data_IF_639244467498
#
_entry.id   IF_639244467498
#
_cell.length_a   1.000
_cell.length_b   1.000
_cell.length_c   1.000
_cell.angle_alpha   90.00
_cell.angle_beta   90.00
_cell.angle_gamma   90.00
#
_symmetry.space_group_name_H-M   'P 1'
#
loop_
_entity.id
_entity.type
_entity.pdbx_description
1 polymer ?
#
# COMPACT_ATOMS: atom_id res chain seq x y z
N UNK A 1 -33.71 3.33 -64.21
CA UNK A 1 -32.21 3.04 -63.90
C UNK A 1 -31.87 3.38 -62.48
N UNK A 2 -31.87 2.83 -61.59
CA UNK A 2 -31.65 2.52 -59.83
C UNK A 2 -30.28 1.93 -59.78
N UNK A 3 -29.48 3.30 -59.67
CA UNK A 3 -28.43 3.40 -58.77
C UNK A 3 -28.80 3.03 -56.99
N UNK A 4 -28.47 2.05 -56.65
CA UNK A 4 -28.23 1.29 -55.54
C UNK A 4 -26.13 1.46 -55.65
N UNK A 5 -26.13 2.27 -54.29
CA UNK A 5 -24.84 2.37 -53.68
C UNK A 5 -24.88 2.08 -52.07
N UNK A 6 -25.18 0.80 -51.99
CA UNK A 6 -25.27 0.66 -50.61
C UNK A 6 -23.80 0.76 -49.88
N UNK A 7 -23.00 2.41 -49.39
CA UNK A 7 -21.58 2.17 -48.77
C UNK A 7 -21.71 1.84 -47.62
N UNK A 8 -20.63 0.80 -47.94
CA UNK A 8 -19.91 -0.17 -47.07
C UNK A 8 -20.16 0.21 -45.92
N UNK A 9 -21.00 -0.05 -44.51
CA UNK A 9 -21.03 0.61 -42.97
C UNK A 9 -19.71 -1.03 -42.51
N UNK A 10 -18.57 -0.52 -42.67
CA UNK A 10 -17.40 -1.56 -42.27
C UNK A 10 -17.44 -0.78 -40.80
N UNK A 11 -18.21 -0.97 -39.93
CA UNK A 11 -18.02 -0.41 -38.01
C UNK A 11 -16.98 -1.82 -38.07
N UNK A 12 -15.77 -0.83 -38.18
CA UNK A 12 -14.52 -1.91 -37.97
C UNK A 12 -14.87 -2.16 -35.97
N UNK A 13 -15.60 -2.57 -35.65
CA UNK A 13 -15.28 -3.47 -33.96
C UNK A 13 -13.88 -3.77 -33.40
N UNK A 14 -12.95 -2.80 -34.19
CA UNK A 14 -11.53 -3.52 -33.94
C UNK A 14 -11.00 -2.13 -32.64
N UNK A 15 -11.55 -1.69 -31.72
CA UNK A 15 -11.32 -0.75 -30.85
C UNK A 15 -11.21 -1.23 -29.42
N UNK A 16 -12.52 -2.23 -29.41
CA UNK A 16 -12.76 -3.03 -27.97
C UNK A 16 -11.67 -3.79 -27.32
N UNK A 17 -11.44 -4.73 -27.98
CA UNK A 17 -10.79 -5.88 -28.00
C UNK A 17 -9.30 -5.85 -28.29
N UNK A 18 -8.13 -4.83 -28.58
CA UNK A 18 -7.11 -4.72 -28.48
C UNK A 18 -6.93 -3.48 -27.56
N UNK A 19 -7.64 -3.04 -26.91
CA UNK A 19 -7.61 -2.02 -25.56
C UNK A 19 -7.55 -2.95 -24.20
N UNK A 20 -8.93 -4.34 -24.21
CA UNK A 20 -8.34 -5.12 -23.69
C UNK A 20 -7.35 -5.99 -23.80
N UNK A 21 -6.41 -6.30 -24.45
CA UNK A 21 -5.75 -6.77 -24.69
C UNK A 21 -4.55 -6.62 -24.39
N UNK A 22 -4.32 -5.23 -24.47
CA UNK A 22 -3.44 -4.24 -23.96
C UNK A 22 -3.34 -3.82 -22.49
N UNK A 23 -4.38 -4.22 -22.09
CA UNK A 23 -5.06 -4.13 -20.62
C UNK A 23 -4.29 -5.78 -19.59
N UNK A 24 -4.61 -6.44 -20.66
CA UNK A 24 -3.64 -8.02 -20.30
C UNK A 24 -2.71 -7.81 -20.37
N UNK A 25 -1.83 -7.49 -21.27
CA UNK A 25 -0.11 -7.01 -21.29
C UNK A 25 0.07 -6.49 -20.56
N UNK A 26 -0.58 -5.54 -20.00
CA UNK A 26 0.10 -4.36 -18.86
C UNK A 26 0.10 -5.61 -17.15
N UNK A 27 -1.21 -6.33 -17.35
CA UNK A 27 -1.62 -6.73 -16.28
C UNK A 27 -0.49 -8.43 -16.29
N UNK A 28 -0.43 -8.52 -17.18
CA UNK A 28 0.96 -9.74 -17.48
C UNK A 28 2.54 -9.17 -17.04
N UNK A 29 2.61 -8.39 -17.35
CA UNK A 29 3.63 -7.89 -17.46
C UNK A 29 4.37 -7.05 -15.66
N UNK A 30 3.27 -6.93 -15.45
CA UNK A 30 2.94 -6.43 -14.03
C UNK A 30 3.29 -7.46 -12.82
N UNK A 31 2.03 -8.93 -13.67
CA UNK A 31 2.17 -10.23 -12.56
C UNK A 31 3.87 -10.41 -13.03
N UNK A 32 4.61 -10.74 -13.89
CA UNK A 32 5.83 -11.14 -14.66
C UNK A 32 6.98 -10.78 -13.65
N UNK A 33 6.82 -9.09 -13.69
CA UNK A 33 7.85 -7.65 -12.91
C UNK A 33 7.81 -8.53 -11.47
N UNK A 34 6.68 -8.68 -10.98
CA UNK A 34 7.00 -9.12 -9.42
C UNK A 34 6.97 -10.43 -8.87
N UNK A 35 6.77 -11.45 -9.93
CA UNK A 35 7.08 -12.63 -9.35
C UNK A 35 8.79 -13.46 -10.37
N UNK A 36 8.93 -12.05 -11.05
CA UNK A 36 10.49 -12.73 -11.53
C UNK A 36 11.77 -12.26 -10.96
N UNK A 37 12.29 -13.50 -9.82
CA UNK A 37 13.48 -13.26 -8.97
C UNK A 37 14.95 -13.69 -9.97
N UNK A 38 15.01 -12.75 -11.24
CA UNK A 38 15.90 -12.87 -12.10
C UNK A 38 16.87 -12.22 -11.44
N UNK A 39 18.36 -12.34 -11.04
CA UNK A 39 19.60 -11.68 -10.70
C UNK A 39 19.47 -10.44 -11.71
N UNK A 40 19.65 -10.33 -12.98
CA UNK A 40 19.67 -8.59 -13.47
C UNK A 40 19.11 -7.68 -13.17
N UNK A 41 17.78 -7.85 -13.01
CA UNK A 41 15.96 -7.58 -12.69
C UNK A 41 16.73 -6.72 -10.81
N UNK A 42 17.10 -7.68 -10.30
CA UNK A 42 17.52 -7.02 -8.92
C UNK A 42 18.42 -6.17 -8.83
N UNK A 43 19.44 -6.74 -9.72
CA UNK A 43 20.24 -5.57 -9.79
C UNK A 43 19.95 -3.91 -10.12
N UNK A 44 18.80 -3.82 -10.61
CA UNK A 44 18.38 -2.34 -10.78
C UNK A 44 17.04 -1.93 -10.04
N UNK A 45 16.40 -3.20 -9.66
CA UNK A 45 15.64 -2.86 -8.20
C UNK A 45 16.66 -2.11 -7.29
N UNK A 46 16.65 -0.80 -6.54
CA UNK A 46 17.49 -0.10 -5.97
C UNK A 46 17.16 -0.74 -4.54
N UNK A 47 17.73 -0.67 -3.88
CA UNK A 47 17.75 -1.63 -2.48
C UNK A 47 17.32 -0.65 -1.39
N UNK A 48 17.82 0.58 -1.78
CA UNK A 48 17.53 1.88 -0.76
C UNK A 48 16.50 2.88 -1.44
N UNK A 49 16.12 3.88 0.10
CA UNK A 49 14.79 4.79 -0.74
C UNK A 49 15.85 6.29 -0.71
N UNK A 50 15.05 7.12 -1.52
CA UNK A 50 15.71 8.24 -1.35
C UNK A 50 15.67 8.95 0.08
N UNK A 51 17.25 9.59 0.11
CA UNK A 51 17.50 10.28 1.76
C UNK A 51 16.51 11.65 2.00
N UNK A 52 15.58 11.90 1.13
CA UNK A 52 14.66 12.68 0.80
C UNK A 52 13.53 12.32 1.43
N UNK A 53 12.95 11.40 1.80
CA UNK A 53 12.02 10.49 1.76
C UNK A 53 12.05 10.33 3.31
N UNK A 54 11.00 10.99 4.35
CA UNK A 54 11.10 10.34 5.72
C UNK A 54 10.47 9.00 5.89
N UNK A 55 9.80 8.22 5.93
CA UNK A 55 9.36 6.86 6.09
C UNK A 55 9.99 5.73 5.28
N UNK A 56 10.16 4.83 5.69
CA UNK A 56 10.66 3.78 4.89
C UNK A 56 9.35 2.37 4.71
N UNK A 57 8.85 2.39 5.45
CA UNK A 57 7.68 1.96 5.92
C UNK A 57 6.24 2.10 6.28
N UNK A 58 5.74 1.50 5.90
CA UNK A 58 4.00 1.97 6.03
C UNK A 58 3.78 2.05 7.25
N UNK A 59 4.57 1.38 7.94
CA UNK A 59 4.19 1.48 9.25
C UNK A 59 4.36 2.99 10.20
N UNK A 60 6.27 3.65 9.47
CA UNK A 60 6.28 4.51 9.71
C UNK A 60 5.71 6.09 9.23
N UNK A 61 5.02 5.81 7.85
CA UNK A 61 4.37 6.61 7.61
C UNK A 61 2.72 7.03 8.11
N UNK A 62 2.05 5.78 8.31
CA UNK A 62 0.77 5.72 8.93
C UNK A 62 0.29 6.81 9.52
N UNK A 63 0.85 6.90 10.98
CA UNK A 63 0.59 7.63 11.76
C UNK A 63 0.70 8.97 11.62
N UNK A 64 1.56 9.63 10.64
CA UNK A 64 1.95 10.95 10.07
C UNK A 64 0.62 11.32 9.24
N UNK A 65 0.42 9.80 7.96
CA UNK A 65 -1.00 10.01 7.11
C UNK A 65 -1.90 10.76 8.21
N UNK A 66 -2.00 9.64 9.66
CA UNK A 66 -3.82 10.27 10.16
C UNK A 66 -3.49 11.29 10.67
N UNK A 67 -2.01 12.21 11.04
CA UNK A 67 -1.92 13.99 11.34
C UNK A 67 -3.18 14.25 10.41
N UNK A 68 -2.12 13.90 9.27
CA UNK A 68 -2.46 14.80 7.94
C UNK A 68 -4.23 15.21 7.68
N UNK A 69 -4.60 14.12 8.30
CA UNK A 69 -6.31 13.76 8.10
C UNK A 69 -7.37 13.99 9.99
N UNK A 70 -6.22 14.40 10.31
CA UNK A 70 -6.77 15.15 12.07
C UNK A 70 -8.00 15.97 11.94
N UNK A 71 -8.53 16.87 11.23
CA UNK A 71 -9.58 17.85 11.24
C UNK A 71 -10.43 17.10 10.38
N UNK A 72 -11.93 17.40 10.58
CA UNK A 72 -13.26 16.47 9.95
C UNK A 72 -13.07 17.18 8.66
N UNK A 73 -13.20 18.60 8.77
CA UNK A 73 -13.18 19.11 7.19
C UNK A 73 -12.48 18.45 6.27
N UNK A 74 -11.06 18.42 6.44
CA UNK A 74 -10.10 17.95 5.69
C UNK A 74 -11.06 16.48 5.04
N UNK A 75 -11.33 15.29 5.63
CA UNK A 75 -11.87 14.15 5.83
C UNK A 75 -12.86 14.18 4.63
N UNK A 76 -14.17 14.87 5.06
CA UNK A 76 -15.20 15.26 3.97
C UNK A 76 -14.97 15.92 3.00
N UNK A 77 -14.06 16.23 2.50
CA UNK A 77 -13.43 17.08 1.23
C UNK A 77 -13.35 15.28 0.59
N UNK A 78 -12.52 14.68 1.20
CA UNK A 78 -11.56 13.14 0.43
C UNK A 78 -12.87 12.16 0.24
N UNK A 79 -14.24 12.68 0.94
CA UNK A 79 -15.14 11.53 0.85
C UNK A 79 -16.03 12.54 -0.87
N UNK A 80 -16.20 13.59 0.07
CA UNK A 80 -17.01 14.12 -1.67
C UNK A 80 -16.69 13.74 -2.45
N UNK A 81 -14.65 14.41 -2.35
CA UNK A 81 -13.92 13.62 -3.91
C UNK A 81 -14.05 11.98 -4.19
N UNK A 82 -14.15 11.16 -3.64
CA UNK A 82 -14.27 9.83 -3.71
C UNK A 82 -15.22 9.26 -3.93
N UNK A 83 -16.75 9.71 -3.57
CA UNK A 83 -17.83 9.65 -3.42
C UNK A 83 -18.20 10.12 -4.92
N UNK A 84 -18.00 10.80 -6.17
CA UNK A 84 -17.89 11.58 -7.29
C UNK A 84 -17.19 10.95 -8.07
N UNK A 85 -15.94 10.40 -8.17
CA UNK A 85 -15.54 9.68 -8.60
C UNK A 85 -16.07 8.05 -8.89
N UNK A 86 -16.60 7.29 -7.43
CA UNK A 86 -17.39 6.36 -7.52
C UNK A 86 -18.75 6.66 -8.37
N UNK A 87 -19.20 7.73 -8.33
CA UNK A 87 -20.75 8.30 -9.84
C UNK A 87 -19.79 7.84 -10.89
N UNK A 88 -18.75 8.95 -11.49
CA UNK A 88 -18.45 8.98 -12.19
C UNK A 88 -18.50 7.85 -12.80
N UNK A 89 -17.71 6.64 -12.17
CA UNK A 89 -17.27 5.34 -12.91
C UNK A 89 -18.86 4.67 -12.88
N UNK A 90 -19.37 4.20 -12.33
CA UNK A 90 -20.61 4.11 -11.97
C UNK A 90 -21.92 4.34 -13.20
N UNK A 91 -21.91 5.78 -13.61
CA UNK A 91 -21.94 6.39 -14.94
C UNK A 91 -21.35 6.00 -16.18
N UNK A 92 -20.15 5.70 -16.26
CA UNK A 92 -19.46 5.02 -17.48
C UNK A 92 -18.28 4.09 -16.61
N UNK A 93 -18.99 3.00 -16.48
CA UNK A 93 -18.34 1.99 -16.19
C UNK A 93 -16.86 1.79 -16.88
N UNK A 94 -17.17 1.92 -18.46
CA UNK A 94 -16.09 2.14 -19.15
C UNK A 94 -14.21 2.11 -18.89
N UNK A 95 -14.53 3.25 -17.75
CA UNK A 95 -13.13 3.93 -17.10
C UNK A 95 -12.59 3.15 -16.42
N UNK A 96 -12.94 2.25 -15.45
CA UNK A 96 -12.59 0.89 -14.79
C UNK A 96 -11.60 0.63 -15.17
N UNK A 97 -11.55 0.25 -16.65
CA UNK A 97 -10.21 -0.39 -17.50
C UNK A 97 -9.09 0.36 -17.13
N UNK A 98 -8.92 1.67 -17.99
CA UNK A 98 -7.84 2.73 -17.72
C UNK A 98 -7.43 2.50 -16.59
N UNK A 99 -8.37 3.19 -15.26
CA UNK A 99 -7.81 3.45 -13.94
C UNK A 99 -6.97 1.59 -13.31
N UNK A 100 -7.65 0.74 -13.54
CA UNK A 100 -7.49 -0.55 -13.31
C UNK A 100 -5.20 -1.07 -14.18
N UNK A 101 -5.71 -0.42 -15.29
CA UNK A 101 -4.70 -0.51 -15.86
C UNK A 101 -2.97 0.56 -15.60
N UNK A 102 -3.52 1.64 -15.68
CA UNK A 102 -2.40 2.77 -15.09
C UNK A 102 -2.62 2.40 -13.24
N UNK A 103 -3.08 1.76 -12.79
CA UNK A 103 -3.06 1.38 -11.41
C UNK A 103 -2.28 0.57 -11.15
N UNK A 104 -2.27 -0.91 -12.08
CA UNK A 104 -1.21 -2.00 -12.24
C UNK A 104 -0.13 -1.40 -12.73
N UNK A 105 0.10 -0.41 -13.39
CA UNK A 105 1.18 0.13 -14.62
C UNK A 105 2.25 0.73 -13.63
N UNK A 106 1.64 1.91 -12.94
CA UNK A 106 2.02 2.72 -12.17
C UNK A 106 2.71 1.82 -10.90
N UNK A 107 1.90 0.70 -10.39
CA UNK A 107 2.46 -0.21 -8.87
C UNK A 107 3.96 -1.11 -9.47
N UNK A 108 4.03 -1.46 -10.80
CA UNK A 108 5.24 -1.96 -11.77
C UNK A 108 6.17 -1.17 -11.36
N UNK A 109 5.86 -0.04 -12.09
CA UNK A 109 6.81 1.00 -12.18
C UNK A 109 7.70 1.40 -10.59
N UNK A 110 7.10 1.62 -9.38
CA UNK A 110 7.41 1.76 -8.42
C UNK A 110 8.74 1.22 -7.77
N UNK A 111 9.35 0.25 -8.04
CA UNK A 111 10.84 -0.32 -7.91
C UNK A 111 11.81 0.82 -8.59
N UNK A 112 11.33 0.84 -9.28
CA UNK A 112 12.23 2.13 -10.27
C UNK A 112 12.34 3.46 -9.87
N UNK A 113 11.02 3.77 -9.27
CA UNK A 113 10.58 5.49 -9.12
C UNK A 113 10.88 5.41 -7.47
N UNK A 114 11.09 4.95 -6.39
CA UNK A 114 11.55 4.52 -5.38
C UNK A 114 12.62 5.45 -4.78
N UNK A 115 13.92 5.61 -5.52
CA UNK A 115 15.07 6.24 -5.53
C UNK A 115 14.93 7.89 -5.66
N UNK A 116 14.12 7.94 -6.46
CA UNK A 116 13.49 9.44 -6.83
C UNK A 116 13.10 10.42 -5.61
N UNK A 117 13.39 11.83 -5.25
CA UNK A 117 13.14 12.35 -4.16
C UNK A 117 11.73 12.69 -4.06
N UNK A 118 10.89 12.40 -5.03
CA UNK A 118 9.21 12.67 -4.50
C UNK A 118 8.79 12.04 -5.33
N UNK A 119 7.21 11.86 -5.47
CA UNK A 119 6.18 10.83 -6.24
C UNK A 119 5.99 11.21 -7.55
N UNK A 120 6.11 12.28 -7.60
CA UNK A 120 5.39 12.86 -8.64
C UNK A 120 5.66 12.45 -10.38
N UNK A 121 6.28 11.08 -10.49
CA UNK A 121 6.95 10.43 -11.27
C UNK A 121 6.18 9.48 -11.65
N UNK A 122 5.46 9.20 -10.38
CA UNK A 122 4.09 7.69 -10.34
C UNK A 122 2.80 8.22 -10.94
N UNK A 123 2.41 9.55 -10.24
CA UNK A 123 1.62 10.16 -10.27
C UNK A 123 1.20 10.43 -11.81
N UNK A 124 2.26 11.22 -12.92
CA UNK A 124 2.09 11.88 -13.54
C UNK A 124 2.19 10.39 -14.89
N UNK A 125 2.86 9.74 -14.53
CA UNK A 125 3.27 8.27 -15.13
C UNK A 125 0.93 7.71 -15.38
N UNK A 126 0.67 7.34 -14.02
CA UNK A 126 -0.60 7.29 -13.72
C UNK A 126 -1.63 7.80 -14.43
N UNK A 127 -1.45 9.34 -15.00
CA UNK A 127 -2.40 10.31 -15.25
C UNK A 127 -2.29 10.27 -16.60
N UNK A 128 -0.73 10.15 -17.30
CA UNK A 128 -0.90 9.95 -18.45
C UNK A 128 -1.31 8.97 -19.19
N UNK A 129 -1.37 7.63 -18.45
CA UNK A 129 -1.65 6.43 -19.19
C UNK A 129 -3.43 6.08 -19.29
N UNK A 130 -3.88 6.72 -17.64
CA UNK A 130 -5.15 6.79 -17.47
C UNK A 130 -6.19 8.14 -18.79
N UNK A 131 -5.27 8.75 -18.75
CA UNK A 131 -5.43 10.12 -19.52
C UNK A 131 -6.16 9.55 -21.11
N UNK A 132 -5.20 8.34 -21.26
CA UNK A 132 -4.53 7.96 -22.92
C UNK A 132 -6.00 6.88 -22.71
N UNK A 133 -5.98 5.99 -22.06
CA UNK A 133 -6.57 4.93 -22.24
C UNK A 133 -7.79 5.03 -22.07
N UNK A 134 -8.31 6.09 -20.82
CA UNK A 134 -9.72 6.50 -20.64
C UNK A 134 -10.53 7.56 -22.03
N UNK A 135 -9.65 8.69 -22.72
CA UNK A 135 -9.63 9.15 -23.88
C UNK A 135 -10.39 8.36 -25.42
N UNK A 136 -9.47 6.89 -25.42
CA UNK A 136 -9.66 6.11 -26.53
C UNK A 136 -10.80 5.59 -26.37
N UNK A 137 -11.18 5.12 -24.67
CA UNK A 137 -11.81 4.15 -24.87
C UNK A 137 -13.75 4.84 -24.77
N UNK A 138 -13.23 6.09 -24.06
CA UNK A 138 -14.86 6.36 -23.95
C UNK A 138 -15.37 8.00 -25.33
N UNK A 139 -13.85 8.18 -25.75
CA UNK A 139 -14.06 9.04 -27.18
C UNK A 139 -14.19 10.89 -26.21
N UNK A 140 -13.93 11.26 -25.48
CA UNK A 140 -14.33 11.95 -24.58
C UNK A 140 -13.86 12.06 -23.42
N UNK A 141 -12.85 13.77 -23.72
CA UNK A 141 -11.69 14.21 -22.76
C UNK A 141 -12.03 14.54 -21.46
N UNK A 142 -13.50 14.84 -21.43
CA UNK A 142 -14.23 15.48 -20.59
C UNK A 142 -14.51 14.40 -19.31
N UNK A 143 -15.04 13.42 -20.23
CA UNK A 143 -15.22 12.21 -19.37
C UNK A 143 -14.46 11.50 -18.33
N UNK A 144 -13.20 11.47 -19.11
CA UNK A 144 -12.03 11.20 -18.59
C UNK A 144 -11.26 11.90 -17.43
N UNK A 145 -11.53 13.24 -17.68
CA UNK A 145 -10.88 14.19 -16.78
C UNK A 145 -11.53 14.25 -15.62
N UNK A 146 -12.94 14.29 -15.40
CA UNK A 146 -13.70 14.61 -14.41
C UNK A 146 -13.11 13.59 -12.91
N UNK A 147 -12.95 12.42 -12.85
CA UNK A 147 -12.54 11.36 -12.00
C UNK A 147 -11.44 12.06 -11.28
N UNK A 148 -10.57 12.87 -12.07
CA UNK A 148 -8.63 12.95 -11.69
C UNK A 148 -9.39 14.36 -10.83
N UNK A 149 -10.27 15.33 -11.34
CA UNK A 149 -10.59 16.80 -11.08
C UNK A 149 -11.56 16.07 -9.59
N UNK A 150 -12.27 15.39 -9.38
CA UNK A 150 -13.13 15.19 -8.16
C UNK A 150 -12.49 14.61 -7.26
N UNK A 151 -11.71 13.40 -7.59
CA UNK A 151 -10.71 13.09 -6.54
C UNK A 151 -9.51 13.74 -6.31
N UNK A 152 -8.61 13.94 -6.99
CA UNK A 152 -7.52 15.42 -6.38
C UNK A 152 -7.96 16.72 -6.03
N UNK A 153 -8.78 17.07 -7.10
CA UNK A 153 -9.31 18.49 -6.41
C UNK A 153 -10.29 18.59 -5.47
N UNK A 154 -11.10 17.62 -4.72
CA UNK A 154 -11.67 17.60 -3.54
C UNK A 154 -10.40 17.90 -2.85
N UNK A 155 -9.76 16.69 -2.28
CA UNK A 155 -8.97 16.03 -1.69
C UNK A 155 -7.71 17.23 -1.51
N UNK A 156 -7.14 17.81 -2.56
CA UNK A 156 -6.47 19.59 -2.14
C UNK A 156 -7.00 20.19 -1.28
N UNK A 157 -8.38 20.52 -1.76
CA UNK A 157 -9.15 21.33 -1.06
C UNK A 157 -9.19 21.46 0.56
N UNK A 158 -9.14 20.05 1.05
CA UNK A 158 -8.76 19.67 2.68
C UNK A 158 -7.70 19.90 2.92
N UNK A 159 -6.42 19.52 2.17
CA UNK A 159 -5.34 19.66 2.32
C UNK A 159 -4.60 21.25 2.79
N UNK A 160 -5.03 22.14 1.40
CA UNK A 160 -4.37 23.30 1.48
C UNK A 160 -5.28 24.36 2.08
N UNK A 161 -6.17 24.72 2.63
CA UNK A 161 -7.51 25.11 2.80
C UNK A 161 -7.91 25.03 4.68
N UNK A 162 -7.70 24.04 4.98
CA UNK A 162 -7.91 23.49 6.26
C UNK A 162 -6.46 23.25 6.79
N UNK A 163 -5.83 22.18 6.53
CA UNK A 163 -4.36 21.73 7.49
C UNK A 163 -3.27 22.37 6.95
N UNK A 164 -3.67 22.93 5.75
CA UNK A 164 -2.56 23.99 5.71
C UNK A 164 -1.33 23.36 5.36
N UNK A 165 -1.32 21.92 4.44
CA UNK A 165 -0.38 20.87 4.72
C UNK A 165 0.03 20.23 3.08
N UNK A 166 0.73 19.80 2.97
CA UNK A 166 1.24 19.58 1.49
C UNK A 166 0.38 17.97 0.96
N UNK A 167 0.31 17.24 0.77
CA UNK A 167 -0.35 16.38 0.35
C UNK A 167 0.34 14.94 0.17
N UNK A 168 0.07 14.14 1.05
CA UNK A 168 1.16 13.40 0.84
C UNK A 168 1.53 11.93 -0.18
N UNK A 169 0.24 12.78 -1.26
CA UNK A 169 0.80 12.20 -2.81
C UNK A 169 1.93 12.67 -3.38
N UNK A 170 2.26 14.21 -2.70
CA UNK A 170 3.77 14.37 -3.46
C UNK A 170 5.03 13.97 -2.76
N UNK A 171 5.38 13.18 -1.98
CA UNK A 171 6.21 12.83 -0.93
C UNK A 171 6.56 11.41 -0.82
N UNK A 172 5.71 10.15 -0.82
CA UNK A 172 5.96 9.24 -0.75
C UNK A 172 5.42 8.29 -2.07
N UNK A 173 6.06 7.15 -2.61
CA UNK A 173 5.62 5.81 -3.20
C UNK A 173 6.67 4.82 -2.26
N UNK A 174 5.51 3.40 -2.37
CA UNK A 174 6.14 2.26 -1.73
C UNK A 174 6.91 2.27 -0.76
N UNK A 175 6.18 1.35 -0.06
CA UNK A 175 6.90 0.65 1.26
C UNK A 175 7.66 0.00 1.43
N UNK A 176 8.43 -0.32 2.15
CA UNK A 176 8.67 -1.25 2.47
C UNK A 176 8.20 -2.57 4.01
N UNK A 177 7.25 -3.19 3.29
CA UNK A 177 6.84 -3.91 4.14
C UNK A 177 7.78 -4.43 5.17
N UNK A 178 7.27 -4.43 6.81
CA UNK A 178 8.24 -4.28 7.56
C UNK A 178 8.66 -6.14 7.57
N UNK A 179 9.66 -6.53 7.13
CA UNK A 179 10.42 -7.53 7.53
C UNK A 179 10.38 -8.12 9.26
N UNK A 180 9.66 -8.69 9.61
CA UNK A 180 9.92 -9.61 10.89
C UNK A 180 10.30 -10.01 10.25
N UNK A 181 11.87 -10.01 11.03
CA UNK A 181 12.69 -10.91 11.06
C UNK A 181 12.47 -10.83 12.43
N UNK A 182 11.47 -12.50 12.77
CA UNK A 182 11.62 -12.79 14.01
C UNK A 182 13.09 -13.49 13.99
N UNK A 183 14.50 -12.57 14.31
CA UNK A 183 15.20 -12.61 15.23
C UNK A 183 14.99 -12.89 16.99
N UNK A 184 14.08 -14.04 16.51
CA UNK A 184 14.41 -14.94 17.48
C UNK A 184 16.27 -14.91 18.27
N UNK A 185 16.15 -14.23 18.81
CA UNK A 185 17.66 -15.22 19.38
C UNK A 185 18.24 -15.80 19.63
N UNK A 186 19.70 -16.35 19.26
CA UNK A 186 19.61 -17.77 19.45
C UNK A 186 19.26 -17.93 20.98
N UNK A 187 19.48 -17.11 21.61
CA UNK A 187 18.80 -17.35 23.24
C UNK A 187 17.28 -17.64 23.28
N UNK A 188 16.62 -17.35 22.51
CA UNK A 188 15.21 -17.68 22.97
C UNK A 188 14.69 -19.08 22.09
N UNK A 189 15.85 -19.46 21.16
CA UNK A 189 15.34 -20.85 20.45
C UNK A 189 16.31 -21.88 21.90
N UNK A 190 17.42 -21.75 22.51
CA UNK A 190 18.29 -22.60 23.53
C UNK A 190 16.21 -22.43 24.64
N UNK A 191 15.90 -20.93 25.07
CA UNK A 191 14.98 -21.30 26.35
C UNK A 191 13.73 -22.15 25.96
N UNK A 192 13.25 -22.26 24.76
CA UNK A 192 12.09 -23.02 23.63
C UNK A 192 12.81 -24.75 23.94
N UNK A 193 14.02 -24.59 23.54
CA UNK A 193 14.59 -26.30 23.54
C UNK A 193 14.31 -27.12 25.04
N UNK A 194 14.79 -25.85 26.15
CA UNK A 194 14.74 -26.53 27.42
C UNK A 194 13.32 -26.48 27.83
N UNK A 195 12.37 -25.63 27.63
CA UNK A 195 11.39 -25.66 28.17
C UNK A 195 10.31 -27.33 27.46
N UNK A 196 10.76 -27.46 26.07
CA UNK A 196 10.57 -28.50 25.56
C UNK A 196 11.05 -29.74 26.31
N UNK A 197 12.50 -29.29 26.72
CA UNK A 197 12.91 -30.98 27.66
C UNK A 197 12.60 -30.64 29.15
N UNK A 198 12.07 -29.51 29.81
CA UNK A 198 10.93 -29.09 31.23
C UNK A 198 10.15 -29.81 30.71
N UNK A 199 9.16 -30.25 29.74
CA UNK A 199 7.81 -30.80 29.20
C UNK A 199 8.18 -32.52 29.47
N UNK A 200 9.18 -32.66 28.64
CA UNK A 200 9.59 -34.09 28.53
C UNK A 200 9.99 -34.88 29.42
N UNK A 201 10.56 -33.75 30.70
CA UNK A 201 11.23 -34.62 32.12
C UNK A 201 9.51 -34.34 33.12
N UNK A 202 8.72 -33.50 32.84
CA UNK A 202 7.51 -33.30 33.92
C UNK A 202 6.91 -35.01 32.97
N UNK A 203 6.04 -34.61 32.06
CA UNK A 203 5.88 -35.63 31.29
C UNK A 203 5.78 -37.53 31.26
N UNK A 204 7.46 -37.47 31.79
CA UNK A 204 8.12 -38.90 31.78
C UNK A 204 8.22 -38.74 33.87
N UNK A 205 7.23 -38.70 34.39
CA UNK A 205 7.06 -39.12 36.33
C UNK A 205 8.58 -38.73 36.88
N UNK A 206 9.51 -38.05 36.75
CA UNK A 206 9.77 -37.39 37.46
C UNK A 206 9.50 -36.51 38.96
N UNK A 207 9.11 -37.46 40.15
CA UNK A 207 8.98 -36.84 41.24
C UNK A 207 10.24 -36.30 41.82
N UNK A 208 10.41 -34.56 42.32
CA UNK A 208 11.41 -34.47 42.85
C UNK A 208 10.65 -33.61 43.88
N UNK A 209 11.43 -34.30 45.12
CA UNK A 209 10.77 -33.68 46.39
C UNK A 209 10.58 -32.38 47.00
N UNK A 210 9.91 -32.09 47.58
CA UNK A 210 9.98 -30.73 48.28
C UNK A 210 11.15 -30.00 48.74
N UNK A 211 11.61 -28.72 48.14
CA UNK A 211 12.46 -27.82 49.04
C UNK A 211 12.55 -26.54 48.31
N UNK A 212 12.90 -25.75 49.51
CA UNK A 212 11.92 -24.03 48.85
C UNK A 212 13.04 -23.26 48.08
N UNK A 213 12.31 -22.82 46.93
CA UNK A 213 12.82 -21.94 45.91
C UNK A 213 11.98 -21.07 45.57
N UNK A 214 11.99 -19.68 45.81
CA UNK A 214 11.27 -18.81 45.78
C UNK A 214 10.84 -18.59 44.17
N UNK A 215 9.60 -18.08 43.92
CA UNK A 215 9.30 -18.26 42.65
C UNK A 215 9.75 -17.38 41.86
N UNK A 216 9.98 -17.55 40.45
CA UNK A 216 10.52 -16.41 39.23
C UNK A 216 10.31 -15.09 39.47
N UNK A 217 9.03 -14.83 40.04
CA UNK A 217 8.03 -13.60 40.15
C UNK A 217 9.14 -12.90 41.15
N UNK A 218 9.87 -13.35 42.28
CA UNK A 218 9.78 -12.83 42.88
C UNK A 218 11.18 -11.76 42.74
N UNK A 219 12.31 -12.75 42.02
CA UNK A 219 13.51 -12.75 41.23
C UNK A 219 13.50 -11.39 40.68
N UNK A 220 12.73 -11.21 39.49
CA UNK A 220 12.12 -10.22 38.80
C UNK A 220 12.04 -8.47 39.46
N UNK A 221 10.60 -8.96 40.60
CA UNK A 221 10.32 -7.74 41.19
C UNK A 221 11.46 -6.80 41.94
N UNK A 222 12.87 -7.20 42.55
CA UNK A 222 13.34 -6.61 42.74
C UNK A 222 14.71 -6.38 42.18
N UNK A 223 14.51 -6.14 40.82
CA UNK A 223 15.02 -5.56 39.79
C UNK A 223 14.58 -4.34 39.54
N UNK A 224 13.37 -4.03 39.27
CA UNK A 224 12.55 -2.73 38.98
C UNK A 224 13.27 -1.90 39.67
N UNK A 225 13.05 -0.58 39.37
CA UNK A 225 13.11 1.03 40.01
C UNK A 225 12.20 1.33 40.66
N UNK A 226 12.38 1.99 42.14
CA UNK A 226 11.94 2.30 42.92
C UNK A 226 10.40 2.90 42.81
N UNK A 227 10.39 3.73 41.32
CA UNK A 227 9.10 4.06 40.72
C UNK A 227 7.68 3.46 40.29
N UNK A 228 8.39 1.99 40.37
CA UNK A 228 7.59 1.17 39.56
C UNK A 228 7.08 -0.47 40.62
N UNK A 229 7.75 -0.37 41.99
CA UNK A 229 7.09 -0.65 43.19
C UNK A 229 5.49 -0.19 43.38
N UNK A 230 5.44 0.82 43.52
CA UNK A 230 4.86 1.53 43.97
C UNK A 230 3.03 1.19 42.96
N UNK A 231 3.31 1.02 42.09
CA UNK A 231 2.27 0.95 41.11
C UNK A 231 1.43 -1.00 41.35
N UNK A 232 2.12 -1.64 42.03
CA UNK A 232 1.73 -2.68 41.92
C UNK A 232 0.80 -3.04 43.26
N UNK A 233 0.98 -2.06 44.07
CA UNK A 233 -0.07 -2.57 45.58
C UNK A 233 -1.13 -2.12 45.75
N UNK A 234 -1.94 -1.43 44.42
CA UNK A 234 -2.96 -0.76 44.44
C UNK A 234 -4.18 -1.04 43.59
N UNK A 235 -4.23 -2.49 42.92
CA UNK A 235 -5.60 -3.58 42.84
C UNK A 235 -5.58 -4.97 43.18
N UNK A 236 -5.75 -4.65 44.36
CA UNK A 236 -7.34 -6.03 44.97
C UNK A 236 -7.89 -5.05 45.54
#
# INVERSE_FOLDING_TARGET
>A
MTKSTKSDDRKTNTPFYGFVFCTFVIILASILIQTRNSPPVNKYLSKTISPKKPYETFEEFYPHYLREHNQKTTRQWHYVGTTLVIINVLINPILSIPMIASGLASYSVMPFFRHLPNGLYEIVLFGIIYLIGGKLLTRSFKKTLLPLLFGYGFAWIGHFFYEHNKPATFIYPSYKRKKIEMNLSTNDLSFLSDRSRQRSMISAGFQLSSSSANSPFEQYSSKLPASVRGALNHTT
#
